data_IF_324106386484
#
_entry.id   IF_324106386484
#
_cell.length_a   1.000
_cell.length_b   1.000
_cell.length_c   1.000
_cell.angle_alpha   90.00
_cell.angle_beta   90.00
_cell.angle_gamma   90.00
#
_symmetry.space_group_name_H-M   'P 1'
#
loop_
_entity.id
_entity.type
_entity.pdbx_description
1 polymer ?
#
# COMPACT_ATOMS: atom_id res chain seq x y z
N UNK A 1 12.28 -7.40 44.50
CA UNK A 1 10.85 -7.93 43.97
C UNK A 1 11.54 -9.69 43.54
N UNK A 2 10.20 -9.80 43.81
CA UNK A 2 10.46 -11.31 43.50
C UNK A 2 9.39 -11.71 42.13
N UNK A 3 10.10 -11.84 41.10
CA UNK A 3 9.14 -12.19 39.82
C UNK A 3 8.08 -13.57 40.07
N UNK A 4 6.65 -13.04 40.14
CA UNK A 4 6.12 -14.53 40.31
C UNK A 4 5.51 -15.03 38.64
N UNK A 5 5.59 -14.09 37.71
CA UNK A 5 5.36 -14.64 36.41
C UNK A 5 5.83 -13.24 35.67
N UNK A 6 5.18 -13.49 34.18
CA UNK A 6 5.18 -13.06 32.71
C UNK A 6 3.97 -12.78 32.72
N UNK A 7 3.76 -11.47 31.77
CA UNK A 7 2.39 -11.28 31.23
C UNK A 7 2.49 -10.78 29.95
N UNK A 8 1.97 -10.91 28.94
CA UNK A 8 2.24 -10.17 27.74
C UNK A 8 1.29 -8.94 27.88
N UNK A 9 2.18 -7.98 27.42
CA UNK A 9 1.26 -6.67 27.79
C UNK A 9 1.67 -5.66 26.79
N UNK A 10 1.01 -5.91 25.50
CA UNK A 10 1.67 -5.18 23.98
C UNK A 10 1.97 -3.75 24.19
N UNK A 11 1.23 -2.91 25.17
CA UNK A 11 1.15 -1.29 24.85
C UNK A 11 2.78 -0.59 25.51
N UNK A 12 3.06 -1.05 26.60
CA UNK A 12 4.02 -1.01 27.43
C UNK A 12 5.21 -1.79 28.12
N UNK A 13 6.61 -1.24 29.09
CA UNK A 13 6.88 -1.96 29.93
C UNK A 13 6.17 -1.89 31.31
N UNK A 14 5.18 -2.79 31.49
CA UNK A 14 4.70 -2.61 32.51
C UNK A 14 4.85 -3.85 33.98
N UNK A 15 4.79 -3.35 35.21
CA UNK A 15 5.19 -4.02 36.12
C UNK A 15 3.93 -4.37 37.01
N UNK A 16 3.40 -5.32 37.52
CA UNK A 16 1.81 -5.51 38.37
C UNK A 16 2.10 -6.25 39.23
N UNK A 17 1.98 -5.60 40.80
CA UNK A 17 2.04 -6.48 41.68
C UNK A 17 0.77 -5.95 42.75
N UNK A 18 0.48 -5.79 44.25
CA UNK A 18 -0.36 -5.88 44.53
C UNK A 18 -0.86 -4.41 45.43
N UNK A 19 -1.64 -3.53 45.40
CA UNK A 19 -1.90 -2.44 45.79
C UNK A 19 -0.84 -2.25 47.59
N UNK A 20 -1.09 -2.72 48.26
CA UNK A 20 -0.17 -2.82 49.44
C UNK A 20 1.45 -2.85 49.08
N UNK A 21 1.66 -3.86 48.10
CA UNK A 21 3.37 -3.82 47.65
C UNK A 21 3.88 -2.85 47.14
N UNK A 22 2.76 -2.07 46.39
CA UNK A 22 3.12 -0.92 45.93
C UNK A 22 3.21 0.52 46.85
N UNK A 23 2.13 0.28 47.63
CA UNK A 23 2.10 1.32 48.72
C UNK A 23 2.93 1.21 49.40
N UNK A 24 3.91 -0.11 50.51
CA UNK A 24 4.58 0.20 51.23
C UNK A 24 6.17 0.16 50.53
N UNK A 25 6.74 -0.19 48.71
CA UNK A 25 7.24 0.31 48.61
C UNK A 25 7.34 1.61 48.10
N UNK A 26 6.92 2.45 47.80
CA UNK A 26 7.07 3.80 47.11
C UNK A 26 6.59 5.13 48.04
N UNK A 27 6.30 4.10 49.63
CA UNK A 27 6.14 5.12 50.82
C UNK A 27 4.55 5.38 50.36
N UNK A 28 3.76 5.25 49.73
CA UNK A 28 2.05 5.56 49.93
C UNK A 28 1.67 5.28 51.68
N UNK A 29 0.40 5.47 51.82
CA UNK A 29 -0.87 5.48 52.42
C UNK A 29 -1.01 3.53 52.25
N UNK A 30 -1.81 3.01 53.36
CA UNK A 30 -2.29 1.90 53.04
C UNK A 30 -3.31 1.60 52.13
N UNK A 31 -4.29 2.85 51.68
CA UNK A 31 -5.83 3.16 51.73
C UNK A 31 -5.28 3.83 50.05
N UNK A 32 -4.29 3.97 50.12
CA UNK A 32 -3.59 4.72 48.37
C UNK A 32 -3.94 3.90 47.13
N UNK A 33 -5.01 4.93 46.50
CA UNK A 33 -5.15 4.27 45.13
C UNK A 33 -5.41 5.49 44.48
N UNK A 34 -5.07 5.59 42.91
CA UNK A 34 -5.46 6.47 41.57
C UNK A 34 -6.47 6.26 41.08
N UNK A 35 -6.96 4.94 40.77
CA UNK A 35 -8.36 4.86 40.12
C UNK A 35 -9.29 3.82 40.43
N UNK A 36 -10.27 3.54 39.35
CA UNK A 36 -11.16 2.55 39.43
C UNK A 36 -10.99 1.57 37.96
N UNK A 37 -11.01 -0.04 38.20
CA UNK A 37 -11.33 -0.49 36.94
C UNK A 37 -12.59 -0.97 36.70
N UNK A 38 -13.27 -1.33 35.72
CA UNK A 38 -14.73 -1.54 35.74
C UNK A 38 -14.83 -2.02 34.23
N UNK A 39 -15.70 -3.37 34.31
CA UNK A 39 -16.65 -3.60 32.74
C UNK A 39 -18.13 -2.69 32.70
N UNK A 40 -18.09 -1.73 33.48
CA UNK A 40 -19.60 -1.36 33.74
C UNK A 40 -19.26 -0.08 34.31
N UNK A 41 -19.89 1.16 33.87
CA UNK A 41 -19.99 2.20 34.53
C UNK A 41 -20.50 2.24 35.81
N UNK A 42 -19.34 2.37 37.13
CA UNK A 42 -20.19 3.03 38.46
C UNK A 42 -20.70 4.17 38.05
N UNK A 43 -21.88 3.96 39.18
CA UNK A 43 -23.00 4.67 39.51
C UNK A 43 -22.97 5.15 41.18
N UNK A 44 -22.22 4.63 41.80
CA UNK A 44 -22.37 5.08 43.48
C UNK A 44 -21.16 5.64 43.76
N UNK A 45 -20.59 6.75 42.53
CA UNK A 45 -19.68 7.50 42.99
C UNK A 45 -20.30 8.77 42.42
N UNK A 46 -20.01 9.70 43.35
CA UNK A 46 -20.67 10.96 42.69
C UNK A 46 -19.40 11.33 41.84
N UNK A 47 -20.17 12.02 40.71
CA UNK A 47 -19.33 13.08 39.55
C UNK A 47 -18.53 14.06 40.04
N UNK A 48 -18.69 14.42 40.76
CA UNK A 48 -17.61 15.66 41.58
C UNK A 48 -16.63 15.05 42.11
N UNK A 49 -16.20 13.84 42.00
CA UNK A 49 -15.13 13.08 43.12
C UNK A 49 -14.31 12.16 41.70
N UNK A 50 -14.87 12.40 40.82
CA UNK A 50 -14.14 11.86 39.19
C UNK A 50 -13.47 12.89 38.61
N UNK A 51 -12.48 12.57 38.55
CA UNK A 51 -11.26 14.04 37.83
C UNK A 51 -11.73 13.08 36.11
N UNK A 52 -11.75 12.09 35.94
CA UNK A 52 -11.68 11.66 34.65
C UNK A 52 -12.54 10.29 33.83
N UNK A 53 -13.03 9.82 33.21
CA UNK A 53 -13.10 8.66 33.17
C UNK A 53 -12.85 8.10 31.29
N UNK A 54 -12.03 7.00 31.28
CA UNK A 54 -11.53 6.79 29.99
C UNK A 54 -12.30 5.31 29.59
N UNK A 55 -12.75 5.75 28.89
CA UNK A 55 -13.51 4.27 28.08
C UNK A 55 -12.45 3.71 26.98
N UNK A 56 -12.78 2.69 25.89
CA UNK A 56 -12.28 2.20 25.10
C UNK A 56 -12.30 3.17 24.19
N UNK A 57 -13.41 3.32 23.92
CA UNK A 57 -14.06 4.68 22.77
C UNK A 57 -13.24 5.90 22.40
N UNK A 58 -12.81 6.23 23.99
CA UNK A 58 -12.31 7.36 24.24
C UNK A 58 -10.41 7.32 23.48
N UNK A 59 -10.41 6.21 23.96
CA UNK A 59 -8.89 5.53 23.21
C UNK A 59 -8.72 5.06 21.77
N UNK A 60 -10.05 4.69 21.16
CA UNK A 60 -10.05 4.19 19.64
C UNK A 60 -10.80 5.21 18.70
N UNK A 61 -11.39 6.61 19.29
CA UNK A 61 -11.67 7.76 18.62
C UNK A 61 -10.57 8.51 17.48
N UNK A 62 -9.27 8.44 18.04
CA UNK A 62 -8.34 9.04 17.28
C UNK A 62 -7.61 7.98 15.99
N UNK A 63 -7.52 6.81 16.89
CA UNK A 63 -7.82 5.82 15.81
C UNK A 63 -8.73 5.56 14.70
N UNK A 64 -9.40 5.80 14.82
CA UNK A 64 -11.00 5.96 13.71
C UNK A 64 -11.01 7.48 13.02
N UNK A 65 -10.87 8.48 13.65
CA UNK A 65 -10.32 9.95 13.21
C UNK A 65 -9.50 9.73 11.82
N UNK A 66 -8.03 8.63 12.36
CA UNK A 66 -7.38 8.91 11.56
C UNK A 66 -7.50 7.50 10.43
N UNK A 67 -8.68 6.53 10.76
CA UNK A 67 -9.08 5.73 9.78
C UNK A 67 -10.13 6.60 8.47
N UNK A 68 -11.13 7.67 8.93
CA UNK A 68 -12.38 7.81 8.87
C UNK A 68 -11.05 9.51 7.34
N UNK A 69 -10.12 9.85 7.78
CA UNK A 69 -8.80 10.35 7.02
C UNK A 69 -8.25 9.91 6.18
N UNK A 70 -7.47 9.23 5.92
CA UNK A 70 -7.12 8.50 5.32
C UNK A 70 -8.04 7.30 4.21
N UNK A 71 -8.51 6.90 4.95
CA UNK A 71 -9.61 5.99 4.71
C UNK A 71 -10.28 6.03 3.11
N UNK A 72 -10.72 7.41 3.25
CA UNK A 72 -11.03 7.58 1.59
C UNK A 72 -9.79 8.40 0.98
N UNK A 73 -8.77 9.24 0.85
CA UNK A 73 -7.72 9.51 0.35
C UNK A 73 -6.93 8.07 -0.24
N UNK A 74 -6.72 7.07 0.54
CA UNK A 74 -5.81 6.23 -0.26
C UNK A 74 -6.65 5.55 -1.49
N UNK A 75 -7.79 5.10 -1.47
CA UNK A 75 -8.14 4.46 -2.58
C UNK A 75 -8.58 5.59 -3.49
N UNK A 76 -8.91 7.27 -3.74
CA UNK A 76 -8.37 7.89 -4.41
C UNK A 76 -6.97 8.24 -5.23
N UNK A 77 -6.03 8.32 -4.03
CA UNK A 77 -4.84 8.30 -4.59
C UNK A 77 -4.16 6.77 -5.56
N UNK A 78 -4.76 5.49 -4.94
CA UNK A 78 -4.64 3.91 -6.23
C UNK A 78 -5.36 4.76 -7.57
N UNK A 79 -6.55 5.31 -7.50
CA UNK A 79 -7.48 5.55 -8.95
C UNK A 79 -6.30 6.39 -9.78
N UNK A 80 -5.70 7.22 -8.84
CA UNK A 80 -4.85 8.63 -9.62
C UNK A 80 -3.98 7.82 -10.64
N UNK A 81 -3.07 6.91 -9.68
CA UNK A 81 -1.68 6.58 -9.77
C UNK A 81 -1.83 5.51 -10.76
N UNK A 82 -3.45 4.53 -10.59
CA UNK A 82 -3.35 3.81 -12.12
C UNK A 82 -3.81 4.31 -13.27
N UNK A 83 -4.75 5.90 -13.35
CA UNK A 83 -4.35 6.65 -14.54
C UNK A 83 -3.02 6.75 -15.01
N UNK A 84 -2.21 7.53 -14.37
CA UNK A 84 -0.93 7.77 -14.57
C UNK A 84 -0.33 6.68 -14.96
N UNK A 85 -0.35 5.79 -14.59
CA UNK A 85 0.07 4.07 -14.82
C UNK A 85 -0.13 3.66 -16.20
N UNK A 86 -1.96 3.81 -16.36
CA UNK A 86 -1.97 3.54 -18.10
C UNK A 86 -1.49 5.04 -19.07
N UNK A 87 -1.28 5.86 -18.53
CA UNK A 87 -0.66 6.89 -19.95
C UNK A 87 0.74 6.91 -20.09
N UNK A 88 1.33 6.61 -18.76
CA UNK A 88 2.86 6.74 -19.32
C UNK A 88 2.93 5.08 -19.95
N UNK A 89 2.40 3.98 -19.54
CA UNK A 89 2.19 2.63 -20.91
C UNK A 89 1.74 2.93 -21.78
N UNK A 90 1.27 3.75 -22.08
CA UNK A 90 0.41 4.23 -23.49
C UNK A 90 1.72 4.79 -24.02
N UNK A 91 2.16 5.88 -23.40
CA UNK A 91 3.18 7.17 -24.43
C UNK A 91 4.51 5.95 -24.56
N UNK A 92 4.93 5.09 -23.62
CA UNK A 92 5.95 4.43 -23.78
C UNK A 92 6.22 3.39 -24.80
N UNK A 93 4.76 2.58 -25.12
CA UNK A 93 4.68 1.51 -25.99
C UNK A 93 4.45 2.45 -27.14
N UNK A 94 3.66 3.85 -27.12
CA UNK A 94 3.50 4.46 -28.40
C UNK A 94 4.58 5.10 -29.25
N UNK A 95 5.98 5.46 -28.25
CA UNK A 95 7.46 5.59 -28.78
C UNK A 95 7.68 3.81 -29.56
N UNK A 96 7.61 2.93 -28.91
CA UNK A 96 7.98 2.46 -29.61
C UNK A 96 7.96 1.86 -30.35
N UNK A 97 6.60 1.68 -30.60
CA UNK A 97 5.90 1.32 -32.04
C UNK A 97 6.54 2.09 -33.28
N UNK A 98 6.67 3.66 -33.01
CA UNK A 98 6.72 4.74 -33.94
C UNK A 98 8.37 4.79 -33.72
N UNK A 99 9.19 4.18 -32.76
CA UNK A 99 10.72 3.74 -33.17
C UNK A 99 11.21 2.86 -34.24
N UNK A 100 10.02 1.87 -34.03
CA UNK A 100 10.24 0.46 -35.05
C UNK A 100 9.33 0.17 -36.39
N UNK A 101 8.58 1.74 -36.69
CA UNK A 101 7.74 1.63 -37.79
C UNK A 101 8.43 1.44 -39.41
N UNK A 102 9.45 1.61 -38.98
CA UNK A 102 10.38 1.15 -40.30
C UNK A 102 10.58 -0.12 -40.49
N UNK A 103 11.00 -0.66 -39.50
CA UNK A 103 11.32 -2.55 -39.28
C UNK A 103 10.16 -3.22 -39.28
N UNK A 104 8.76 -2.69 -38.93
CA UNK A 104 7.89 -3.26 -39.24
C UNK A 104 7.44 -3.37 -40.83
N UNK A 105 7.54 -1.76 -41.29
CA UNK A 105 7.42 -1.99 -42.80
C UNK A 105 8.29 -2.99 -43.43
N UNK A 106 9.38 -3.21 -42.78
CA UNK A 106 10.22 -4.10 -43.77
C UNK A 106 10.01 -5.43 -43.47
N UNK A 107 9.67 -5.80 -42.39
CA UNK A 107 8.81 -7.25 -42.47
C UNK A 107 7.31 -7.41 -42.76
N UNK A 108 6.52 -6.70 -43.32
CA UNK A 108 5.37 -6.48 -44.18
C UNK A 108 5.94 -7.05 -45.61
N UNK A 109 6.97 -6.05 -46.35
CA UNK A 109 7.40 -6.27 -47.34
C UNK A 109 8.06 -7.47 -47.72
N UNK A 110 8.48 -8.41 -46.34
CA UNK A 110 8.92 -9.78 -46.96
C UNK A 110 7.89 -10.60 -46.88
N UNK A 111 6.70 -10.34 -46.63
CA UNK A 111 5.24 -10.95 -46.55
C UNK A 111 4.47 -11.16 -45.51
N UNK A 112 4.90 -11.12 -44.27
CA UNK A 112 4.27 -10.83 -43.18
C UNK A 112 3.24 -10.20 -43.02
N UNK A 113 2.14 -10.82 -42.63
CA UNK A 113 0.22 -10.19 -42.25
C UNK A 113 0.75 -9.23 -41.90
N UNK A 114 -0.26 -8.00 -41.97
CA UNK A 114 -0.36 -6.96 -40.81
C UNK A 114 -0.37 -7.22 -39.46
N UNK A 115 -1.39 -8.58 -39.46
CA UNK A 115 -1.57 -8.97 -38.00
C UNK A 115 -0.50 -9.44 -37.17
N UNK A 116 0.57 -10.22 -38.12
CA UNK A 116 1.78 -10.71 -37.30
C UNK A 116 2.83 -9.36 -36.61
N UNK A 117 3.14 -9.03 -37.76
CA UNK A 117 3.93 -7.95 -37.37
C UNK A 117 3.72 -6.83 -35.82
N UNK A 118 2.50 -7.01 -35.98
CA UNK A 118 1.48 -5.60 -34.53
C UNK A 118 1.31 -6.94 -33.84
N UNK A 119 1.65 -8.30 -34.01
CA UNK A 119 1.46 -9.21 -32.74
C UNK A 119 2.86 -9.47 -31.90
N UNK A 120 4.05 -9.49 -32.95
CA UNK A 120 5.30 -9.65 -32.32
C UNK A 120 5.57 -8.84 -31.94
N UNK A 121 5.55 -7.52 -32.37
CA UNK A 121 6.07 -6.31 -31.30
C UNK A 121 5.40 -6.17 -30.03
N UNK A 122 3.73 -6.72 -30.08
CA UNK A 122 3.25 -5.70 -28.96
C UNK A 122 3.46 -7.22 -28.01
N UNK A 123 3.41 -8.73 -27.98
CA UNK A 123 3.94 -9.69 -27.51
C UNK A 123 5.46 -9.48 -26.88
N UNK A 124 6.35 -8.86 -27.56
CA UNK A 124 8.10 -8.64 -27.01
C UNK A 124 7.25 -7.30 -25.79
N UNK A 125 6.91 -6.57 -25.78
CA UNK A 125 6.02 -5.48 -24.81
C UNK A 125 5.57 -5.89 -23.93
N UNK A 126 4.88 -6.97 -24.31
CA UNK A 126 3.87 -7.73 -23.11
C UNK A 126 4.81 -8.38 -22.15
N UNK A 127 5.90 -8.96 -22.71
CA UNK A 127 6.97 -10.13 -21.86
C UNK A 127 7.52 -8.81 -20.84
N UNK A 128 8.01 -8.05 -21.29
CA UNK A 128 9.17 -7.11 -20.50
C UNK A 128 8.34 -6.42 -20.05
N UNK A 129 6.72 -6.30 -19.79
CA UNK A 129 5.68 -5.36 -18.62
C UNK A 129 5.32 -6.76 -17.72
N UNK A 130 5.24 -7.84 -18.21
CA UNK A 130 4.72 -9.14 -16.96
C UNK A 130 6.21 -8.93 -16.32
N UNK A 131 7.20 -8.73 -16.26
CA UNK A 131 8.39 -8.81 -15.74
C UNK A 131 8.78 -7.94 -14.94
N UNK A 132 8.48 -7.06 -15.98
CA UNK A 132 8.51 -5.93 -14.56
C UNK A 132 7.38 -5.72 -13.52
N UNK A 133 6.38 -5.66 -13.98
CA UNK A 133 5.53 -6.21 -12.55
C UNK A 133 5.63 -7.38 -11.56
N UNK A 134 6.31 -8.16 -12.34
CA UNK A 134 6.83 -9.03 -10.76
C UNK A 134 8.28 -8.64 -10.28
N UNK A 135 8.72 -7.97 -10.73
CA UNK A 135 9.96 -7.42 -10.03
C UNK A 135 9.56 -6.47 -9.33
N UNK A 136 8.80 -5.51 -9.91
CA UNK A 136 8.18 -4.12 -9.20
C UNK A 136 7.46 -4.73 -7.76
N UNK A 137 6.92 -5.47 -7.42
CA UNK A 137 6.60 -5.90 -6.44
C UNK A 137 7.52 -5.73 -5.17
N UNK A 138 8.00 -6.80 -5.10
CA UNK A 138 9.50 -7.12 -3.46
C UNK A 138 10.25 -6.14 -3.96
N UNK A 139 10.54 -5.27 -4.79
CA UNK A 139 11.03 -4.09 -4.78
C UNK A 139 10.40 -3.03 -4.02
N UNK A 140 9.22 -2.59 -4.27
CA UNK A 140 8.17 -1.90 -3.63
C UNK A 140 7.98 -2.63 -2.31
N UNK A 141 8.11 -3.31 -1.93
CA UNK A 141 7.80 -3.67 -0.56
C UNK A 141 9.06 -3.63 0.21
N UNK A 142 10.20 -3.91 -0.23
CA UNK A 142 11.58 -3.60 0.26
C UNK A 142 12.01 -2.39 0.57
N UNK A 143 11.46 -1.11 -0.34
CA UNK A 143 11.70 0.36 -0.05
C UNK A 143 10.49 0.85 0.86
N UNK A 144 9.53 -0.10 0.87
CA UNK A 144 8.82 0.53 1.85
C UNK A 144 9.05 0.27 2.57
N UNK A 145 9.16 -1.07 3.44
CA UNK A 145 9.82 -1.10 4.57
C UNK A 145 10.86 -0.48 4.76
N UNK A 146 12.06 -0.10 4.43
CA UNK A 146 13.23 0.87 4.98
C UNK A 146 12.73 2.29 4.95
N UNK A 147 11.79 2.45 4.21
CA UNK A 147 11.48 4.31 4.36
C UNK A 147 10.85 3.98 5.85
N UNK A 148 9.93 2.73 6.07
CA UNK A 148 9.25 2.59 7.16
C UNK A 148 10.11 2.45 8.35
N UNK A 149 10.75 2.01 8.09
CA UNK A 149 12.09 1.83 9.28
C UNK A 149 12.55 3.10 9.98
N UNK A 150 13.03 3.62 8.81
CA UNK A 150 13.48 5.03 8.74
C UNK A 150 12.80 5.76 9.28
N UNK A 151 11.50 6.00 9.45
CA UNK A 151 10.30 6.60 9.83
C UNK A 151 10.19 6.47 11.33
N UNK A 152 9.25 4.92 11.62
CA UNK A 152 9.91 4.76 12.91
C UNK A 152 11.42 4.93 13.92
N UNK A 153 12.19 5.61 13.57
CA UNK A 153 13.44 5.94 14.20
C UNK A 153 13.02 7.53 14.76
N UNK A 154 12.33 8.12 13.97
CA UNK A 154 11.98 9.36 14.56
C UNK A 154 10.77 9.54 15.08
N UNK A 155 9.87 8.92 15.66
CA UNK A 155 8.86 8.76 16.14
C UNK A 155 9.19 7.60 17.73
N UNK A 156 9.02 8.36 18.91
CA UNK A 156 9.14 7.50 19.70
C UNK A 156 7.04 6.62 19.73
N UNK A 157 7.59 5.28 19.25
CA UNK A 157 6.77 4.45 19.52
C UNK A 157 6.83 3.14 18.67
N UNK A 158 6.29 1.67 19.22
CA UNK A 158 6.56 1.02 18.40
C UNK A 158 5.35 0.65 17.31
N UNK A 159 5.23 0.66 15.73
CA UNK A 159 4.06 0.63 15.32
C UNK A 159 4.83 -0.89 14.54
N UNK A 160 4.28 -2.38 14.51
CA UNK A 160 4.82 -3.08 13.78
C UNK A 160 4.19 -2.68 12.11
N UNK A 161 5.39 -3.15 10.93
CA UNK A 161 5.14 -2.81 9.60
C UNK A 161 4.10 -4.15 9.07
N UNK A 162 2.64 -3.94 8.77
CA UNK A 162 2.18 -4.86 8.16
C UNK A 162 1.76 -4.54 7.03
N UNK A 163 1.48 -5.05 6.06
CA UNK A 163 0.85 -5.74 4.72
C UNK A 163 0.11 -6.56 4.74
N UNK A 164 -1.13 -6.16 4.90
CA UNK A 164 -2.34 -7.25 4.79
C UNK A 164 -2.01 -8.59 3.49
N UNK A 165 -2.12 -9.83 3.75
CA UNK A 165 -1.71 -10.34 2.49
C UNK A 165 -2.07 -10.67 1.36
N UNK A 166 -3.35 -10.21 1.12
CA UNK A 166 -4.71 -9.74 -0.01
C UNK A 166 -3.85 -8.54 -1.13
N UNK A 167 -3.41 -7.99 -0.28
CA UNK A 167 -2.74 -6.97 -0.89
C UNK A 167 -2.03 -6.77 -1.81
N UNK A 168 -0.99 -7.93 -1.88
CA UNK A 168 -0.46 -8.45 -3.12
C UNK A 168 -0.83 -9.21 -3.96
N UNK A 169 -2.16 -10.18 -4.06
CA UNK A 169 -2.40 -10.16 -5.01
C UNK A 169 -3.20 -8.96 -5.68
N UNK A 170 -4.10 -8.42 -4.91
CA UNK A 170 -4.39 -7.18 -5.62
C UNK A 170 -4.08 -6.17 -6.22
N UNK A 171 -2.58 -5.59 -5.98
CA UNK A 171 -1.76 -4.76 -6.52
C UNK A 171 -1.38 -5.77 -8.08
N UNK A 172 -1.09 -6.62 -8.06
CA UNK A 172 -0.95 -8.00 -9.35
C UNK A 172 -2.11 -7.84 -10.27
N UNK A 173 -2.92 -8.00 -9.76
CA UNK A 173 -4.25 -7.80 -10.42
C UNK A 173 -4.81 -6.31 -10.91
N UNK A 174 -4.60 -5.45 -10.46
CA UNK A 174 -5.54 -3.79 -10.79
C UNK A 174 -3.87 -3.74 -11.80
N UNK A 175 -2.52 -4.03 -11.89
CA UNK A 175 -1.52 -4.12 -12.60
C UNK A 175 -1.25 -4.48 -14.11
N UNK A 176 -2.28 -5.69 -13.88
CA UNK A 176 -2.81 -6.53 -14.84
C UNK A 176 -3.80 -6.44 -15.82
N UNK A 177 -4.54 -5.75 -15.11
CA UNK A 177 -5.77 -5.04 -15.45
C UNK A 177 -5.62 -3.90 -15.92
N UNK A 178 -4.65 -2.84 -15.64
CA UNK A 178 -4.27 -2.02 -16.61
C UNK A 178 -3.77 -2.16 -17.83
N UNK A 179 -2.52 -2.93 -17.81
CA UNK A 179 -1.75 -3.64 -18.33
C UNK A 179 -2.67 -4.22 -20.05
N UNK A 180 -3.78 -4.72 -19.40
CA UNK A 180 -4.61 -5.61 -20.51
C UNK A 180 -5.58 -3.90 -21.38
N UNK A 181 -6.19 -3.21 -20.76
CA UNK A 181 -6.57 -1.72 -20.95
C UNK A 181 -5.56 -1.49 -22.10
N UNK A 182 -4.05 -0.71 -21.72
CA UNK A 182 -3.56 -0.24 -22.52
C UNK A 182 -3.15 -1.42 -23.87
N UNK A 183 -3.16 -2.61 -24.11
CA UNK A 183 -3.04 -3.85 -24.96
C UNK A 183 -4.09 -3.50 -25.70
N UNK A 184 -5.44 -3.73 -25.38
CA UNK A 184 -5.88 -3.59 -26.17
C UNK A 184 -6.10 -2.00 -27.12
N UNK A 185 -6.14 -0.82 -26.75
CA UNK A 185 -5.97 0.32 -27.06
C UNK A 185 -4.80 0.12 -28.12
N UNK A 186 -4.04 -0.10 -27.68
CA UNK A 186 -2.64 -0.22 -28.73
C UNK A 186 -3.11 -1.41 -30.16
N UNK A 187 -3.50 -2.04 -29.58
CA UNK A 187 -4.14 -3.13 -30.87
C UNK A 187 -4.47 -2.52 -31.73
N UNK A 188 -5.46 -1.61 -31.27
CA UNK A 188 -6.68 -0.78 -32.09
C UNK A 188 -5.65 0.04 -33.21
N UNK A 189 -4.96 0.63 -32.40
CA UNK A 189 -3.99 2.09 -33.34
C UNK A 189 -2.82 1.32 -34.17
N UNK A 190 -2.49 0.30 -33.53
CA UNK A 190 -1.10 -0.47 -34.93
C UNK A 190 -2.00 -1.13 -35.83
N UNK A 191 -2.97 -1.43 -35.67
CA UNK A 191 -3.91 -2.04 -36.81
C UNK A 191 -4.42 -0.75 -38.04
N UNK A 192 -4.34 0.27 -37.57
CA UNK A 192 -4.84 1.90 -38.28
C UNK A 192 -3.63 2.25 -38.71
N UNK A 193 -2.30 2.31 -38.71
CA UNK A 193 -1.29 2.26 -39.18
C UNK A 193 -1.43 1.98 -40.76
N UNK A 194 -1.39 3.22 -41.31
CA UNK A 194 -1.27 2.79 -42.55
C UNK A 194 0.11 2.75 -43.25
N UNK A 195 -0.03 1.79 -44.68
CA UNK A 195 1.54 1.52 -45.31
C UNK A 195 1.96 2.86 -45.43
N UNK A 196 1.12 3.82 -46.38
CA UNK A 196 2.01 4.66 -46.95
C UNK A 196 2.69 5.49 -46.18
N UNK A 197 3.07 5.50 -45.27
CA UNK A 197 4.08 6.00 -44.20
C UNK A 197 5.34 5.52 -44.24
N UNK A 198 5.49 4.10 -44.92
CA UNK A 198 6.79 4.03 -45.23
C UNK A 198 7.32 4.32 -46.33
N UNK A 199 6.39 4.43 -47.67
CA UNK A 199 7.66 5.05 -49.04
C UNK A 199 7.24 6.59 -48.69
N UNK A 200 7.10 7.26 -48.01
CA UNK A 200 7.44 8.52 -47.84
C UNK A 200 8.57 9.31 -47.36
N UNK A 201 9.54 8.10 -46.64
CA UNK A 201 10.57 8.12 -46.01
C UNK A 201 12.12 7.38 -46.35
N UNK A 202 11.24 7.10 -48.31
CA UNK A 202 12.45 6.71 -49.53
C UNK A 202 12.56 7.80 -50.11
N UNK A 203 12.04 9.13 -50.08
CA UNK A 203 12.38 9.95 -50.87
C UNK A 203 13.45 11.02 -49.55
#
# INVERSE_FOLDING_TARGET
FTIAGHYNYPAALTVFMSQDSFNDTFGYNTDYFSGYFSNKKLTDINDTYIASVITSDDLTVVADQLDDSMGFMFPMLCGFSAILYILLMYLLAKLIVEKNAQAISMVKILGFNNKEAGTLYNTATTIVVGLSLIISLPLSCFIMKKIYYVFMKEINGWLTFYIAPWIYPAMLGIGVVCYLLVYLIQMKKVRKIPMSQALKNME
#
